data_IF_260755627152
#
_entry.id   IF_260755627152
#
_cell.length_a   1.000
_cell.length_b   1.000
_cell.length_c   1.000
_cell.angle_alpha   90.00
_cell.angle_beta   90.00
_cell.angle_gamma   90.00
#
_symmetry.space_group_name_H-M   'P 1'
#
loop_
_entity.id
_entity.type
_entity.pdbx_description
1 polymer ?
#
# COMPACT_ATOMS: atom_id res chain seq x y z
N UNK A 1 -16.90 81.62 -1.59
CA UNK A 1 -16.39 81.12 -0.62
C UNK A 1 -17.02 79.87 -0.51
N UNK A 2 -16.98 78.81 -1.47
CA UNK A 2 -17.88 77.53 -1.54
C UNK A 2 -17.29 76.11 -0.92
N UNK A 3 -17.56 75.55 -0.03
CA UNK A 3 -16.38 74.93 0.71
C UNK A 3 -17.07 73.20 0.17
N UNK A 4 -17.05 72.79 -0.78
CA UNK A 4 -17.44 71.40 -1.22
C UNK A 4 -16.41 69.93 0.19
N UNK A 5 -17.76 69.54 0.51
CA UNK A 5 -17.72 68.31 1.75
C UNK A 5 -17.44 67.46 0.67
N UNK A 6 -16.74 66.15 0.28
CA UNK A 6 -16.39 65.27 -0.55
C UNK A 6 -16.58 63.83 0.61
N UNK A 7 -18.08 63.20 0.72
CA UNK A 7 -18.96 62.58 1.12
C UNK A 7 -18.12 61.17 0.81
N UNK A 8 -16.82 60.40 1.20
CA UNK A 8 -16.32 59.38 1.19
C UNK A 8 -17.50 57.96 1.41
N UNK A 9 -17.81 57.15 0.49
CA UNK A 9 -18.75 56.10 0.55
C UNK A 9 -17.92 54.57 0.84
N UNK A 10 -17.47 54.41 2.77
CA UNK A 10 -16.92 53.39 2.76
C UNK A 10 -17.86 51.85 2.33
N UNK A 11 -17.23 51.51 1.41
CA UNK A 11 -17.79 50.02 1.27
C UNK A 11 -17.21 49.12 2.45
N UNK A 12 -18.15 48.67 2.99
CA UNK A 12 -17.68 47.67 3.92
C UNK A 12 -17.55 45.88 3.21
N UNK A 13 -17.01 45.61 2.58
CA UNK A 13 -16.79 43.99 1.93
C UNK A 13 -17.02 43.10 3.26
N UNK A 14 -18.26 42.48 3.32
CA UNK A 14 -18.30 41.56 4.20
C UNK A 14 -17.93 40.04 3.39
N UNK A 15 -16.73 39.61 4.06
CA UNK A 15 -15.85 38.29 3.95
C UNK A 15 -17.26 37.12 4.25
N UNK A 16 -17.76 36.75 3.05
CA UNK A 16 -18.30 35.24 3.00
C UNK A 16 -17.79 34.80 4.09
N UNK A 17 -17.77 34.06 5.18
CA UNK A 17 -17.17 33.14 5.73
C UNK A 17 -17.14 31.67 4.72
N UNK A 18 -15.84 31.51 4.80
CA UNK A 18 -15.27 29.98 3.67
C UNK A 18 -16.00 29.08 4.42
N UNK A 19 -16.96 28.27 3.79
CA UNK A 19 -17.60 26.79 3.90
C UNK A 19 -16.79 26.61 5.10
N UNK A 20 -17.32 26.03 6.12
CA UNK A 20 -16.18 25.08 7.36
C UNK A 20 -15.94 23.92 6.77
N UNK A 21 -14.41 23.78 6.52
CA UNK A 21 -13.43 22.96 6.13
C UNK A 21 -14.25 21.61 6.38
N UNK A 22 -14.54 20.76 5.41
CA UNK A 22 -14.32 19.01 5.46
C UNK A 22 -12.88 18.86 6.19
N UNK A 23 -12.91 18.39 7.06
CA UNK A 23 -11.75 17.89 7.29
C UNK A 23 -11.69 16.24 6.94
N UNK A 24 -11.57 16.50 5.63
CA UNK A 24 -10.76 14.75 5.00
C UNK A 24 -9.90 14.40 6.06
N UNK A 25 -10.53 13.55 6.90
CA UNK A 25 -9.33 12.79 7.51
C UNK A 25 -8.59 12.02 6.61
N UNK A 26 -7.45 12.46 6.24
CA UNK A 26 -6.71 12.39 5.29
C UNK A 26 -5.47 11.11 6.11
N UNK A 27 -6.08 10.03 5.50
CA UNK A 27 -5.09 8.96 5.95
C UNK A 27 -3.62 9.05 5.90
N UNK A 28 -2.94 9.15 7.14
CA UNK A 28 -1.35 8.68 7.03
C UNK A 28 -0.84 8.07 6.48
N UNK A 29 0.10 8.20 5.90
CA UNK A 29 1.23 7.01 5.56
C UNK A 29 1.52 6.37 7.01
N UNK A 30 1.34 5.47 7.31
CA UNK A 30 1.97 4.90 8.17
C UNK A 30 1.67 2.87 7.63
N UNK A 31 2.39 1.75 8.72
CA UNK A 31 2.69 0.96 8.46
C UNK A 31 0.88 0.00 8.23
N UNK A 32 0.71 -0.89 7.39
CA UNK A 32 -0.76 -1.40 7.11
C UNK A 32 -1.75 -1.03 5.91
N UNK A 33 -1.28 -0.11 5.50
CA UNK A 33 -2.26 0.79 4.44
C UNK A 33 -1.54 0.25 2.90
N UNK A 34 -2.43 0.42 2.25
CA UNK A 34 -1.85 0.48 0.56
C UNK A 34 -1.47 1.82 0.61
N UNK A 35 -0.50 1.70 -0.56
CA UNK A 35 -0.38 2.82 -1.73
C UNK A 35 -0.99 2.09 -3.42
N UNK A 36 -2.18 3.18 -3.44
CA UNK A 36 -2.80 3.11 -4.70
C UNK A 36 -1.89 4.08 -5.57
N UNK A 37 -1.58 4.14 -6.79
CA UNK A 37 -0.90 4.60 -8.15
C UNK A 37 -1.81 4.92 -8.57
N UNK A 38 -1.82 6.89 -8.49
CA UNK A 38 -2.51 7.31 -9.44
C UNK A 38 -2.36 6.81 -11.24
N UNK A 39 -3.05 7.17 -11.29
CA UNK A 39 -3.61 7.07 -12.75
C UNK A 39 -2.56 8.00 -14.20
N UNK A 40 -2.00 8.93 -13.22
CA UNK A 40 -1.38 10.00 -13.98
C UNK A 40 0.25 9.46 -13.53
N UNK A 41 0.70 8.05 -13.05
CA UNK A 41 1.79 8.25 -12.51
C UNK A 41 2.52 7.32 -13.77
N UNK A 42 3.10 7.86 -14.41
CA UNK A 42 4.12 6.95 -15.76
C UNK A 42 5.31 6.42 -15.05
N UNK A 43 5.89 6.09 -14.44
CA UNK A 43 6.90 5.51 -13.36
C UNK A 43 6.72 4.16 -13.70
N UNK A 44 7.87 3.17 -14.91
CA UNK A 44 7.44 1.96 -15.14
C UNK A 44 7.14 1.20 -14.17
N UNK A 45 7.89 1.54 -13.03
CA UNK A 45 8.36 0.32 -11.44
C UNK A 45 6.92 0.22 -10.91
N UNK A 46 5.88 1.74 -11.46
CA UNK A 46 4.95 1.60 -10.04
C UNK A 46 3.76 2.54 -10.90
N UNK A 47 3.74 2.29 -12.69
CA UNK A 47 2.73 2.40 -12.78
C UNK A 47 1.09 1.72 -12.66
N UNK A 48 0.27 2.03 -12.42
CA UNK A 48 -0.64 0.73 -11.83
C UNK A 48 -0.70 0.02 -10.92
N UNK A 49 0.66 0.27 -9.82
CA UNK A 49 0.86 -0.79 -8.31
C UNK A 49 -0.27 -0.16 -7.66
N UNK A 50 0.00 -1.34 -6.78
CA UNK A 50 -0.90 -1.32 -5.32
C UNK A 50 0.26 -1.38 -4.43
N UNK A 51 0.74 -1.10 -3.42
CA UNK A 51 1.66 -2.00 -2.72
C UNK A 51 0.89 -1.78 -1.42
N UNK A 52 1.55 -2.79 -0.54
CA UNK A 52 1.39 -2.64 1.17
C UNK A 52 2.84 -2.14 1.76
N UNK A 53 2.80 -1.18 2.73
CA UNK A 53 3.46 -0.45 3.38
C UNK A 53 3.61 -1.42 4.42
N UNK A 54 5.18 -1.70 4.38
CA UNK A 54 4.95 -2.77 5.15
C UNK A 54 6.48 -2.23 7.03
N UNK A 55 6.92 -0.70 6.70
CA UNK A 55 7.81 -0.34 7.32
C UNK A 55 7.54 1.37 6.78
N UNK A 56 7.40 1.96 8.11
CA UNK A 56 7.44 3.59 8.17
C UNK A 56 7.94 3.99 9.55
N UNK A 57 9.13 5.31 9.39
CA UNK A 57 9.32 5.82 10.10
C UNK A 57 10.73 6.65 9.63
N UNK A 58 10.94 7.32 11.08
CA UNK A 58 12.45 8.08 10.60
C UNK A 58 13.42 8.14 9.24
N UNK A 59 13.58 6.44 9.82
CA UNK A 59 14.59 5.80 8.48
C UNK A 59 14.11 6.00 6.77
N UNK A 60 12.81 6.16 6.67
CA UNK A 60 11.91 5.81 5.47
C UNK A 60 10.81 4.83 5.42
N UNK A 61 10.75 4.45 3.95
CA UNK A 61 9.48 3.55 4.03
C UNK A 61 9.76 3.27 3.19
N UNK A 62 9.25 1.28 3.63
CA UNK A 62 9.29 0.31 2.62
C UNK A 62 7.86 -0.51 2.38
N UNK A 63 7.84 -0.41 1.09
CA UNK A 63 6.32 -1.10 0.47
C UNK A 63 6.84 -2.31 0.18
N UNK A 64 5.80 -3.32 -0.41
CA UNK A 64 5.88 -4.53 -1.20
C UNK A 64 4.71 -4.27 -2.61
N UNK A 65 4.99 -4.67 -3.91
CA UNK A 65 3.80 -4.48 -4.66
C UNK A 65 3.40 -5.72 -4.75
N UNK A 66 1.70 -5.77 -4.82
CA UNK A 66 1.32 -7.12 -4.55
C UNK A 66 0.78 -7.23 -5.91
N UNK A 67 0.64 -6.43 -7.06
CA UNK A 67 -0.47 -6.96 -8.16
C UNK A 67 0.95 -7.11 -9.21
N UNK A 68 2.34 -7.34 -8.81
CA UNK A 68 3.43 -7.83 -10.08
C UNK A 68 3.53 -9.73 -9.51
N UNK A 69 2.40 -10.19 -10.04
CA UNK A 69 3.17 -11.85 -10.26
C UNK A 69 4.17 -11.68 -11.51
N UNK A 70 5.00 -12.79 -11.04
CA UNK A 70 6.27 -12.98 -12.53
C UNK A 70 5.28 -14.34 -13.05
N UNK A 71 5.94 -14.91 -13.95
CA UNK A 71 5.67 -16.51 -14.64
C UNK A 71 6.82 -17.69 -14.11
N UNK A 72 7.86 -16.96 -13.02
CA UNK A 72 8.77 -17.67 -12.31
C UNK A 72 7.54 -18.40 -11.20
N UNK A 73 7.71 -19.81 -11.48
CA UNK A 73 7.30 -20.52 -10.06
C UNK A 73 8.02 -20.48 -8.93
N UNK A 74 7.60 -20.31 -7.44
CA UNK A 74 8.42 -20.18 -6.24
C UNK A 74 9.17 -21.50 -6.08
N UNK A 75 8.51 -22.98 -6.57
CA UNK A 75 9.85 -24.05 -6.76
C UNK A 75 11.33 -24.31 -7.42
N UNK A 76 11.02 -23.35 -8.58
CA UNK A 76 11.95 -22.99 -9.16
C UNK A 76 13.20 -21.72 -8.61
N UNK A 77 12.35 -21.02 -7.68
CA UNK A 77 13.34 -19.44 -7.12
C UNK A 77 14.03 -20.30 -6.06
N UNK A 78 13.29 -21.56 -5.12
CA UNK A 78 13.61 -21.86 -4.12
C UNK A 78 14.04 -23.55 -4.18
N UNK A 79 14.43 -24.09 -4.99
CA UNK A 79 14.63 -25.70 -5.26
C UNK A 79 14.87 -26.48 -4.39
N UNK A 80 15.73 -25.71 -2.74
CA UNK A 80 15.55 -26.77 -1.82
C UNK A 80 14.70 -27.10 -1.07
N UNK A 81 13.65 -26.17 -1.34
CA UNK A 81 11.93 -25.86 -0.20
C UNK A 81 11.37 -27.53 -1.29
N UNK A 82 11.27 -28.36 -1.01
CA UNK A 82 10.82 -29.83 -1.56
C UNK A 82 9.00 -29.67 -1.99
N UNK A 83 8.42 -29.36 -0.73
CA UNK A 83 7.08 -29.10 -0.90
C UNK A 83 6.10 -28.45 -2.05
N UNK A 84 7.52 -27.18 -2.37
CA UNK A 84 7.11 -26.27 -3.63
C UNK A 84 6.70 -27.11 -4.51
N UNK A 85 7.38 -27.91 -5.07
CA UNK A 85 7.81 -29.09 -5.99
C UNK A 85 6.68 -29.68 -7.13
N UNK A 86 5.28 -29.49 -5.88
CA UNK A 86 4.18 -29.94 -6.54
C UNK A 86 3.24 -29.05 -6.27
N UNK A 87 3.11 -27.35 -6.13
CA UNK A 87 2.81 -26.63 -6.00
C UNK A 87 2.76 -25.55 -7.50
N UNK A 88 1.56 -24.42 -7.62
CA UNK A 88 1.62 -23.50 -8.34
C UNK A 88 2.11 -21.88 -8.05
N UNK A 89 2.79 -21.75 -6.87
CA UNK A 89 2.70 -20.42 -6.51
C UNK A 89 3.81 -20.01 -7.06
N UNK A 90 3.53 -18.61 -7.40
CA UNK A 90 4.17 -17.77 -8.20
C UNK A 90 5.25 -16.51 -7.30
N UNK A 91 6.35 -16.35 -7.69
CA UNK A 91 7.20 -15.19 -7.21
C UNK A 91 6.30 -14.08 -7.77
N UNK A 92 6.44 -13.26 -6.93
CA UNK A 92 5.85 -11.97 -7.50
C UNK A 92 7.40 -10.87 -7.24
N UNK A 93 7.18 -9.82 -8.12
CA UNK A 93 8.19 -8.48 -8.17
C UNK A 93 7.13 -7.66 -6.57
N UNK A 94 8.08 -7.19 -5.97
CA UNK A 94 8.34 -6.77 -4.41
C UNK A 94 8.77 -5.04 -4.60
N UNK A 95 9.57 -4.75 -5.89
CA UNK A 95 9.67 -3.46 -6.12
C UNK A 95 11.56 -3.51 -7.09
N UNK A 96 11.35 -2.66 -6.98
CA UNK A 96 12.63 -1.81 -7.92
C UNK A 96 14.03 -2.12 -7.31
N UNK A 97 14.13 -2.15 -5.67
CA UNK A 97 15.19 -2.49 -4.57
C UNK A 97 15.80 -3.58 -4.28
N UNK A 98 16.67 -3.81 -4.99
CA UNK A 98 17.06 -5.83 -4.04
C UNK A 98 16.43 -6.73 -4.56
N UNK A 99 16.51 -6.57 -5.56
CA UNK A 99 15.82 -7.89 -6.29
C UNK A 99 16.35 -9.16 -5.96
N UNK A 100 17.62 -9.82 -5.34
CA UNK A 100 18.01 -10.77 -4.44
C UNK A 100 17.28 -10.93 -3.32
N UNK A 101 16.62 -9.97 -2.57
CA UNK A 101 16.28 -10.27 -1.15
C UNK A 101 14.61 -10.93 -1.35
N UNK A 102 14.81 -11.78 -0.71
CA UNK A 102 13.69 -12.82 -0.58
C UNK A 102 12.78 -12.69 0.33
N UNK A 103 11.52 -11.72 0.48
CA UNK A 103 10.16 -11.77 1.28
C UNK A 103 8.84 -12.28 1.34
N UNK A 104 8.39 -12.70 2.81
CA UNK A 104 7.36 -13.57 2.88
C UNK A 104 6.20 -12.79 3.52
N UNK A 105 5.16 -12.31 2.68
CA UNK A 105 3.95 -11.64 3.25
C UNK A 105 2.52 -13.33 3.69
N UNK A 106 2.76 -13.30 4.92
CA UNK A 106 1.63 -14.44 5.28
C UNK A 106 0.46 -13.87 6.42
N UNK A 107 -0.44 -14.55 5.91
CA UNK A 107 -1.14 -14.81 6.97
C UNK A 107 -1.65 -16.06 7.93
N UNK A 108 -1.24 -15.98 9.39
CA UNK A 108 -1.49 -16.98 10.41
C UNK A 108 -1.93 -16.91 11.55
N UNK A 109 -2.47 -18.07 12.43
CA UNK A 109 -2.86 -18.05 13.87
C UNK A 109 -1.47 -17.76 14.47
N UNK A 110 -0.50 -18.54 14.51
CA UNK A 110 0.45 -18.53 15.21
C UNK A 110 1.89 -18.31 14.37
N UNK A 111 2.59 -17.46 14.22
CA UNK A 111 3.21 -16.35 14.11
C UNK A 111 4.61 -17.56 14.25
N UNK A 112 6.02 -17.16 13.42
CA UNK A 112 7.40 -17.48 13.87
C UNK A 112 7.33 -16.27 14.56
N UNK A 113 8.25 -16.91 15.74
CA UNK A 113 9.40 -15.36 16.67
C UNK A 113 10.21 -14.45 15.54
N UNK A 114 10.49 -14.86 14.14
CA UNK A 114 11.50 -13.24 13.78
C UNK A 114 10.50 -13.05 12.78
N UNK A 115 8.96 -13.44 12.61
CA UNK A 115 8.32 -12.49 11.71
C UNK A 115 7.63 -11.33 12.48
N UNK A 116 7.72 -10.58 11.60
CA UNK A 116 6.73 -8.83 12.23
C UNK A 116 5.55 -8.64 12.02
N UNK A 117 4.79 -8.43 12.72
CA UNK A 117 3.39 -8.12 12.40
C UNK A 117 3.38 -6.72 11.17
N UNK A 118 2.43 -7.04 10.35
CA UNK A 118 2.54 -5.57 9.66
C UNK A 118 0.98 -4.84 9.67
N UNK A 119 -0.40 -5.77 10.24
CA UNK A 119 -1.70 -5.50 10.43
C UNK A 119 -2.20 -6.84 10.55
N UNK A 120 -3.49 -6.72 11.52
CA UNK A 120 -4.65 -7.61 11.66
C UNK A 120 -4.08 -8.95 11.37
N UNK A 121 -3.04 -9.71 11.61
CA UNK A 121 -2.49 -11.17 11.46
C UNK A 121 -1.93 -11.23 10.24
N UNK A 122 -1.39 -10.33 9.47
CA UNK A 122 -0.64 -10.06 8.67
C UNK A 122 1.18 -10.53 8.67
N UNK A 123 1.39 -10.35 8.56
CA UNK A 123 3.05 -10.50 9.04
C UNK A 123 4.07 -10.42 8.05
N UNK A 124 4.92 -9.74 7.90
CA UNK A 124 6.21 -10.07 7.49
C UNK A 124 7.70 -10.97 8.06
N UNK A 125 8.00 -11.94 7.14
CA UNK A 125 9.43 -12.47 7.52
C UNK A 125 10.09 -12.62 6.10
N UNK A 126 11.88 -13.05 6.64
CA UNK A 126 12.21 -13.84 5.54
C UNK A 126 12.86 -15.34 5.64
N UNK A 127 12.48 -15.77 6.30
CA UNK A 127 12.85 -17.17 6.53
C UNK A 127 11.79 -18.02 5.93
N UNK A 128 12.40 -18.88 4.94
CA UNK A 128 11.37 -20.21 4.40
C UNK A 128 10.75 -21.15 4.43
N UNK A 129 11.03 -21.24 6.28
CA UNK A 129 10.45 -22.32 7.32
C UNK A 129 9.12 -22.22 7.24
N UNK A 130 8.47 -21.07 7.65
CA UNK A 130 7.00 -20.84 7.16
C UNK A 130 5.86 -21.25 6.44
N UNK A 131 7.15 -21.17 5.19
CA UNK A 131 6.58 -22.01 3.94
C UNK A 131 5.97 -23.27 4.11
N UNK A 132 7.09 -24.19 4.57
CA UNK A 132 6.81 -25.53 4.78
C UNK A 132 5.42 -25.55 5.37
N UNK A 133 5.69 -25.02 6.22
CA UNK A 133 4.43 -25.18 7.59
C UNK A 133 3.40 -24.65 6.89
N UNK A 134 2.87 -23.97 6.64
CA UNK A 134 1.84 -23.52 6.11
C UNK A 134 1.06 -24.33 4.49
N UNK A 135 2.35 -24.78 4.21
CA UNK A 135 1.96 -25.56 2.94
C UNK A 135 1.87 -27.27 3.47
N UNK A 136 2.42 -27.72 3.97
CA UNK A 136 2.33 -29.28 4.91
C UNK A 136 1.06 -29.29 5.42
N UNK A 137 0.97 -28.29 6.23
CA UNK A 137 0.04 -28.00 7.39
C UNK A 137 -1.43 -27.14 7.69
N UNK A 138 -1.91 -27.21 5.82
CA UNK A 138 -2.73 -26.43 5.47
C UNK A 138 -3.87 -26.02 5.99
N UNK A 139 -4.32 -24.87 6.70
CA UNK A 139 -5.63 -24.03 7.43
C UNK A 139 -6.59 -23.49 6.66
N UNK A 140 -7.31 -23.02 6.20
CA UNK A 140 -8.18 -22.67 5.42
C UNK A 140 -7.94 -21.08 5.10
N UNK A 141 -7.63 -20.52 6.59
CA UNK A 141 -7.61 -19.05 6.78
C UNK A 141 -5.37 -18.65 6.86
N UNK A 142 -5.09 -19.79 6.47
CA UNK A 142 -3.11 -19.29 6.72
C UNK A 142 -2.77 -19.48 5.47
N UNK A 143 -2.43 -18.68 5.16
CA UNK A 143 -1.92 -18.40 3.35
C UNK A 143 -0.33 -17.59 3.59
N UNK A 144 0.27 -17.17 2.39
CA UNK A 144 1.43 -16.37 2.19
C UNK A 144 1.57 -16.14 0.38
N UNK A 145 2.44 -15.06 0.46
CA UNK A 145 2.69 -14.28 -0.80
C UNK A 145 4.38 -14.36 -0.69
N UNK A 146 4.82 -14.76 -1.86
CA UNK A 146 6.66 -14.24 -1.89
C UNK A 146 7.06 -13.52 -2.83
N UNK A 147 7.72 -12.83 -2.45
CA UNK A 147 8.33 -11.39 -3.14
C UNK A 147 9.91 -11.11 -3.62
N UNK A 148 10.58 -11.39 -4.49
CA UNK A 148 11.64 -10.32 -4.47
C UNK A 148 11.88 -8.95 -4.78
N UNK A 149 12.67 -8.71 -4.14
CA UNK A 149 12.96 -7.24 -3.94
C UNK A 149 11.85 -6.42 -3.36
N UNK A 150 11.55 -5.42 -2.87
CA UNK A 150 10.84 -4.14 -2.45
C UNK A 150 10.86 -2.44 -2.67
N UNK A 151 9.95 -2.19 -2.64
CA UNK A 151 9.77 -0.49 -2.73
C UNK A 151 10.84 -0.11 -1.65
N UNK A 152 11.49 1.24 -2.14
CA UNK A 152 11.56 2.16 -0.17
C UNK A 152 11.60 3.68 -1.06
N UNK A 153 11.47 4.25 -0.17
CA UNK A 153 11.11 5.70 0.16
C UNK A 153 12.38 6.36 0.90
N UNK A 154 13.33 7.46 0.71
CA UNK A 154 14.04 8.04 1.63
C UNK A 154 13.10 9.20 2.38
N UNK A 155 13.82 9.13 4.03
CA UNK A 155 12.89 10.33 4.71
C UNK A 155 11.99 10.79 3.62
N UNK A 156 11.02 11.92 4.61
CA UNK A 156 10.08 12.54 3.64
C UNK A 156 9.80 12.36 2.01
N UNK A 157 10.47 11.53 1.28
CA UNK A 157 10.36 11.51 -0.08
C UNK A 157 8.57 10.70 -0.18
N UNK A 158 8.11 10.17 0.34
CA UNK A 158 7.19 9.45 0.33
C UNK A 158 5.67 10.36 0.49
N UNK A 159 6.26 11.45 1.48
CA UNK A 159 5.33 12.55 1.72
C UNK A 159 4.79 13.63 0.52
N UNK A 160 6.52 13.74 0.04
CA UNK A 160 6.21 15.09 -1.17
C UNK A 160 5.96 14.05 -2.13
N UNK A 161 5.68 13.12 -2.61
CA UNK A 161 5.16 12.07 -3.75
C UNK A 161 3.61 12.14 -3.65
N UNK A 162 2.88 11.97 -2.50
CA UNK A 162 1.37 12.48 -1.94
C UNK A 162 0.95 13.79 -2.68
N UNK A 163 2.00 14.87 -1.70
CA UNK A 163 1.35 16.15 -2.15
C UNK A 163 1.08 16.39 -3.21
N UNK A 164 1.97 15.74 -4.61
CA UNK A 164 1.61 16.25 -5.56
C UNK A 164 0.98 14.75 -6.56
N UNK A 165 0.62 14.09 -5.44
CA UNK A 165 -1.30 13.34 -6.02
C UNK A 165 -0.46 11.98 -6.76
N UNK A 166 0.72 11.86 -6.96
CA UNK A 166 1.28 10.39 -6.95
C UNK A 166 0.73 9.17 -6.97
N UNK A 167 0.20 9.30 -5.10
CA UNK A 167 -0.58 8.05 -4.81
C UNK A 167 -1.93 8.64 -3.92
N UNK A 168 -2.70 7.61 -3.96
CA UNK A 168 -3.87 7.12 -3.08
C UNK A 168 -2.90 6.05 -2.24
N UNK A 169 -4.18 6.90 -0.98
CA UNK A 169 -3.76 6.01 0.46
C UNK A 169 -5.19 5.20 1.02
N UNK A 170 -5.37 3.86 0.81
CA UNK A 170 -6.26 3.01 1.50
C UNK A 170 -6.20 2.11 2.29
N UNK A 171 -7.18 2.05 3.70
CA UNK A 171 -6.71 1.37 4.64
C UNK A 171 -6.28 -0.30 4.14
N UNK A 172 -5.10 -0.79 4.28
CA UNK A 172 -4.95 -2.38 3.92
C UNK A 172 -6.22 -3.52 4.64
N UNK A 173 -6.48 -4.46 4.06
CA UNK A 173 -7.19 -5.42 4.00
C UNK A 173 -6.61 -6.77 3.36
N UNK A 174 -6.60 -7.98 4.20
CA UNK A 174 -6.04 -9.10 4.17
C UNK A 174 -6.67 -10.18 2.84
N UNK A 175 -8.16 -9.91 2.31
CA UNK A 175 -8.73 -10.32 1.09
C UNK A 175 -8.15 -9.57 -0.36
N UNK A 176 -7.83 -8.51 -0.29
CA UNK A 176 -7.43 -7.71 -1.15
C UNK A 176 -5.91 -7.92 -1.22
N UNK A 177 -5.16 -8.90 -0.42
CA UNK A 177 -3.58 -8.67 -0.59
C UNK A 177 -3.50 -10.45 -1.15
N UNK A 178 -4.04 -11.65 -0.16
CA UNK A 178 -4.17 -12.74 -0.60
C UNK A 178 -5.45 -13.75 -1.48
N UNK A 179 -6.45 -13.08 -1.49
CA UNK A 179 -7.73 -13.98 -2.17
C UNK A 179 -8.08 -13.16 -3.72
N UNK A 180 -7.75 -11.75 -4.00
CA UNK A 180 -8.04 -11.10 -4.90
C UNK A 180 -6.96 -11.11 -5.74
N UNK A 181 -7.56 -11.55 -7.28
CA UNK A 181 -6.88 -11.25 -8.25
C UNK A 181 -6.07 -10.34 -8.70
N UNK A 182 -4.48 -10.46 -8.49
CA UNK A 182 -3.75 -9.64 -8.35
C UNK A 182 -3.59 -8.51 -9.97
N UNK A 183 -4.14 -9.00 -11.13
CA UNK A 183 -4.60 -8.46 -12.25
C UNK A 183 -5.88 -7.16 -11.93
N UNK A 184 -6.65 -7.40 -10.84
CA UNK A 184 -7.97 -6.78 -11.05
C UNK A 184 -7.56 -5.52 -10.00
N UNK A 185 -6.62 -5.42 -8.74
CA UNK A 185 -6.34 -4.99 -7.74
C UNK A 185 -6.19 -3.57 -7.66
N UNK A 186 -5.22 -3.37 -8.67
CA UNK A 186 -5.26 -1.98 -8.78
C UNK A 186 -6.35 -1.19 -9.10
N UNK A 187 -7.31 -1.74 -10.45
CA UNK A 187 -8.85 -1.03 -10.71
C UNK A 187 -9.70 -0.94 -9.44
N UNK A 188 -9.51 -1.72 -9.18
CA UNK A 188 -10.69 -2.07 -7.38
C UNK A 188 -9.84 -0.81 -6.74
N UNK A 189 -9.01 -0.91 -6.19
CA UNK A 189 -8.53 0.45 -5.69
C UNK A 189 -8.56 1.74 -5.84
N UNK A 190 -8.71 1.80 -6.98
CA UNK A 190 -8.60 3.23 -7.63
C UNK A 190 -10.33 3.52 -7.55
N UNK A 191 -11.62 2.33 -7.96
CA UNK A 191 -12.86 2.41 -7.44
C UNK A 191 -13.29 2.86 -6.04
N UNK A 192 -12.40 2.18 -5.36
CA UNK A 192 -12.64 2.27 -3.79
C UNK A 192 -12.28 3.86 -3.05
N UNK A 193 -10.90 4.33 -4.24
CA UNK A 193 -10.54 5.72 -3.75
C UNK A 193 -11.79 6.84 -4.50
N UNK A 194 -12.37 6.60 -5.23
CA UNK A 194 -13.55 7.65 -5.75
C UNK A 194 -14.76 7.14 -5.10
N UNK A 195 -15.44 6.15 -4.71
CA UNK A 195 -15.88 5.86 -4.08
C UNK A 195 -16.61 6.79 -2.40
N UNK A 196 -17.70 7.58 -3.19
CA UNK A 196 -18.12 8.57 -2.02
C UNK A 196 -18.00 7.91 -0.71
N UNK A 197 -17.92 8.67 0.00
CA UNK A 197 -17.54 8.42 1.35
C UNK A 197 -18.57 8.48 2.13
N UNK A 198 -19.60 7.37 2.39
CA UNK A 198 -21.03 7.32 3.34
C UNK A 198 -20.20 7.81 4.94
N UNK A 199 -21.06 8.89 5.12
CA UNK A 199 -20.40 9.03 6.70
C UNK A 199 -22.22 8.61 7.12
N UNK A 200 -21.68 7.73 8.03
CA UNK A 200 -22.68 7.23 9.03
C UNK A 200 -22.70 7.86 10.41
N UNK A 201 -24.30 8.67 10.42
CA UNK A 201 -23.90 9.20 11.55
C UNK A 201 -24.82 8.18 12.45
#
# INVERSE_FOLDING_TARGET
MTSLLLGGLLTVLHAVPAPAGMEFAQLSVKKGVFLVASPSLEDPNFRQAVLLIVEHGAEGTVGLILNRPTKLLLSEALPDITVLKRTSYRLFVGGPVDASRFLLLFRVKEPPADARLVFDGVYLGRTPRVLERIITQAKPTETFRAFAGFAAWAPRQLEAELVVGAWGILPADSFSIFDQDPAKLWQDCISRLQAPRVISY
#
